data_IF_915640587645
#
_entry.id   IF_915640587645
#
_cell.length_a   1.000
_cell.length_b   1.000
_cell.length_c   1.000
_cell.angle_alpha   90.00
_cell.angle_beta   90.00
_cell.angle_gamma   90.00
#
_symmetry.space_group_name_H-M   'P 1'
#
loop_
_entity.id
_entity.type
_entity.pdbx_description
1 polymer ?
#
# COMPACT_ATOMS: atom_id res chain seq x y z
N UNK A 1 -45.60 22.30 -19.41
CA UNK A 1 -45.21 21.86 -18.38
C UNK A 1 -45.20 22.62 -16.78
N UNK A 2 -46.12 21.92 -15.85
CA UNK A 2 -46.48 22.43 -14.52
C UNK A 2 -45.66 22.43 -13.95
N UNK A 3 -44.99 23.56 -13.45
CA UNK A 3 -43.43 24.10 -12.42
C UNK A 3 -44.43 23.94 -11.29
N UNK A 4 -44.12 22.91 -10.47
CA UNK A 4 -44.89 22.40 -8.58
C UNK A 4 -43.77 23.01 -7.94
N UNK A 5 -43.82 23.92 -7.44
CA UNK A 5 -42.89 24.85 -6.19
C UNK A 5 -43.34 24.24 -5.22
N UNK A 6 -42.58 23.39 -4.90
CA UNK A 6 -42.06 22.35 -3.49
C UNK A 6 -41.34 23.35 -2.35
N UNK A 7 -41.57 23.37 -1.32
CA UNK A 7 -40.88 24.10 -0.47
C UNK A 7 -40.87 22.82 0.50
N UNK A 8 -39.18 22.90 0.65
CA UNK A 8 -38.89 20.97 1.80
C UNK A 8 -38.33 21.59 2.93
N UNK A 9 -38.36 21.47 4.12
CA UNK A 9 -37.52 21.60 5.29
C UNK A 9 -36.98 20.26 5.81
N UNK A 10 -35.71 20.10 6.09
CA UNK A 10 -34.64 19.06 6.39
C UNK A 10 -34.79 18.83 7.94
N UNK A 11 -35.31 18.74 8.68
CA UNK A 11 -34.70 18.42 9.94
C UNK A 11 -34.67 17.16 10.58
N UNK A 12 -33.49 17.18 11.52
CA UNK A 12 -32.56 15.84 11.63
C UNK A 12 -33.77 15.42 13.21
N UNK A 13 -33.59 13.86 13.32
CA UNK A 13 -34.41 13.50 14.34
C UNK A 13 -33.32 12.72 15.27
N UNK A 14 -32.91 13.08 16.09
CA UNK A 14 -31.81 11.79 16.75
C UNK A 14 -32.55 10.31 17.15
N UNK A 15 -31.54 9.32 16.74
CA UNK A 15 -31.92 7.89 17.05
C UNK A 15 -32.04 7.50 18.40
N UNK A 16 -33.07 6.83 18.30
CA UNK A 16 -33.74 6.32 19.53
C UNK A 16 -34.52 7.48 20.48
N UNK A 17 -34.84 8.11 20.15
CA UNK A 17 -35.95 9.52 20.53
C UNK A 17 -37.03 9.01 20.92
N UNK A 18 -37.69 8.17 20.23
CA UNK A 18 -39.07 7.44 20.63
C UNK A 18 -39.53 8.38 19.91
N UNK A 19 -39.43 9.35 18.78
CA UNK A 19 -40.61 9.50 17.43
C UNK A 19 -41.30 8.41 16.96
N UNK A 20 -42.04 8.61 16.66
CA UNK A 20 -43.04 7.94 16.67
C UNK A 20 -43.23 7.39 14.91
N UNK A 21 -42.97 8.58 14.35
CA UNK A 21 -42.96 8.61 12.67
C UNK A 21 -41.31 8.40 12.59
N UNK A 22 -40.53 8.60 13.10
CA UNK A 22 -39.24 7.90 12.84
C UNK A 22 -39.05 6.45 12.87
N UNK A 23 -39.57 6.15 13.71
CA UNK A 23 -39.91 4.78 14.45
C UNK A 23 -40.68 4.21 13.64
N UNK A 24 -41.65 4.63 12.65
CA UNK A 24 -42.70 3.50 11.80
C UNK A 24 -41.77 3.89 10.68
N UNK A 25 -41.58 4.33 10.29
CA UNK A 25 -40.14 4.34 8.76
C UNK A 25 -39.25 3.56 9.12
N UNK A 26 -38.67 3.33 10.13
CA UNK A 26 -37.35 2.44 10.81
C UNK A 26 -38.21 1.21 10.37
N UNK A 27 -38.99 0.76 11.12
CA UNK A 27 -39.54 -0.62 11.05
C UNK A 27 -40.24 -1.33 9.19
N UNK A 28 -40.45 0.37 8.12
CA UNK A 28 -40.79 -0.36 7.27
C UNK A 28 -39.67 -0.31 6.21
N UNK A 29 -38.16 0.50 6.92
CA UNK A 29 -37.23 0.43 6.00
C UNK A 29 -36.64 -0.85 6.27
N UNK A 30 -36.67 -1.47 7.58
CA UNK A 30 -36.43 -2.79 7.85
C UNK A 30 -37.13 -4.19 7.72
N UNK A 31 -38.35 -3.66 7.21
CA UNK A 31 -39.44 -4.53 6.32
C UNK A 31 -39.36 -4.92 5.01
N UNK A 32 -38.84 -3.81 4.17
CA UNK A 32 -38.64 -4.15 2.98
C UNK A 32 -37.04 -4.19 2.48
N UNK A 33 -36.20 -4.70 3.85
CA UNK A 33 -34.89 -5.09 3.73
C UNK A 33 -34.67 -6.62 3.66
N UNK A 34 -35.97 -7.41 4.21
CA UNK A 34 -36.04 -8.21 4.41
C UNK A 34 -37.03 -9.06 3.34
N UNK A 35 -37.93 -8.02 2.69
CA UNK A 35 -38.52 -8.73 1.83
C UNK A 35 -37.89 -8.88 0.14
N UNK A 36 -37.68 -10.32 0.31
CA UNK A 36 -36.53 -10.47 -0.77
C UNK A 36 -36.98 -10.55 -2.44
N UNK A 37 -38.22 -10.01 -2.52
CA UNK A 37 -38.45 -9.49 -3.83
C UNK A 37 -38.08 -8.02 -4.30
N UNK A 38 -37.15 -7.68 -3.92
CA UNK A 38 -36.36 -7.03 -5.04
C UNK A 38 -36.27 -8.07 -6.39
N UNK A 39 -37.42 -7.29 -7.36
CA UNK A 39 -37.68 -7.28 -8.77
C UNK A 39 -36.19 -7.43 -8.87
N UNK A 40 -35.68 -8.66 -9.94
CA UNK A 40 -34.02 -7.92 -10.59
C UNK A 40 -35.15 -7.24 -11.80
N UNK A 41 -35.33 -6.03 -11.60
CA UNK A 41 -35.08 -4.66 -12.51
C UNK A 41 -33.64 -4.84 -12.93
N UNK A 42 -33.27 -5.98 -14.19
CA UNK A 42 -31.67 -5.32 -14.12
C UNK A 42 -31.45 -4.04 -14.47
N UNK A 43 -30.62 -3.55 -13.36
CA UNK A 43 -30.18 -2.31 -12.96
C UNK A 43 -30.05 -1.43 -14.11
N UNK A 44 -31.38 -0.84 -14.24
CA UNK A 44 -31.42 -0.52 -15.53
C UNK A 44 -30.50 1.13 -15.43
N UNK A 45 -29.63 1.34 -15.87
CA UNK A 45 -28.20 2.23 -16.08
C UNK A 45 -28.53 3.09 -15.55
N UNK A 46 -27.73 2.41 -13.98
CA UNK A 46 -26.89 3.11 -12.52
C UNK A 46 -25.60 3.72 -13.84
N UNK A 47 -25.81 4.38 -14.40
CA UNK A 47 -24.64 4.64 -15.10
C UNK A 47 -24.00 5.30 -14.38
N UNK A 48 -23.19 3.83 -13.72
CA UNK A 48 -21.79 4.09 -13.75
C UNK A 48 -20.93 4.92 -14.73
N UNK A 49 -20.51 6.36 -14.50
CA UNK A 49 -20.25 7.03 -15.48
C UNK A 49 -18.95 6.66 -16.13
N UNK A 50 -18.26 5.82 -15.57
CA UNK A 50 -17.33 5.07 -15.97
C UNK A 50 -17.14 4.30 -15.58
N UNK A 51 -17.63 2.39 -15.94
CA UNK A 51 -16.15 1.36 -15.64
C UNK A 51 -15.58 1.24 -15.91
N UNK A 52 -14.49 1.43 -15.18
CA UNK A 52 -13.11 1.10 -15.36
C UNK A 52 -12.38 0.01 -15.88
N UNK A 53 -11.99 -0.38 -16.99
CA UNK A 53 -11.38 -1.64 -17.52
C UNK A 53 -9.80 -1.54 -17.64
N UNK A 54 -9.35 -3.31 -17.44
CA UNK A 54 -8.03 -3.41 -17.13
C UNK A 54 -8.01 -4.47 -18.04
N UNK A 55 -7.23 -4.25 -19.38
CA UNK A 55 -6.64 -5.63 -20.22
C UNK A 55 -7.91 -5.98 -21.02
N UNK A 56 -9.00 -5.13 -21.23
CA UNK A 56 -10.63 -5.45 -21.84
C UNK A 56 -11.34 -6.19 -20.73
N UNK A 57 -11.11 -6.68 -19.12
CA UNK A 57 -11.71 -6.83 -18.70
C UNK A 57 -12.40 -5.48 -17.07
N UNK A 58 -13.50 -5.72 -17.24
CA UNK A 58 -14.06 -4.58 -15.78
C UNK A 58 -13.15 -4.86 -14.57
N UNK A 59 -13.06 -3.70 -14.21
CA UNK A 59 -12.50 -3.22 -12.74
C UNK A 59 -13.85 -3.62 -11.33
N UNK A 60 -13.47 -5.37 -11.28
CA UNK A 60 -14.54 -5.27 -9.88
C UNK A 60 -14.49 -5.53 -8.93
N UNK A 61 -13.34 -4.32 -8.61
CA UNK A 61 -12.43 -3.97 -6.84
C UNK A 61 -13.16 -2.47 -6.67
N UNK A 62 -12.66 -1.83 -5.25
CA UNK A 62 -12.50 -0.40 -5.35
C UNK A 62 -11.25 0.22 -5.95
N UNK A 63 -12.05 1.00 -7.00
CA UNK A 63 -10.99 1.96 -7.48
C UNK A 63 -10.31 2.39 -7.37
N UNK A 64 -10.05 2.50 -5.86
CA UNK A 64 -8.34 3.13 -5.44
C UNK A 64 -7.45 2.03 -5.16
N UNK A 65 -8.39 1.05 -4.66
CA UNK A 65 -7.59 -0.07 -4.31
C UNK A 65 -6.69 -0.51 -5.20
N UNK A 66 -7.64 -0.81 -6.78
CA UNK A 66 -7.07 -1.46 -8.22
C UNK A 66 -5.86 -0.44 -8.73
N UNK A 67 -5.65 0.80 -8.44
CA UNK A 67 -4.81 1.91 -8.74
C UNK A 67 -3.51 1.52 -7.99
N UNK A 68 -3.80 1.43 -6.00
CA UNK A 68 -2.87 1.09 -5.38
C UNK A 68 -1.97 0.17 -6.17
N UNK A 69 -2.90 -1.07 -6.42
CA UNK A 69 -2.21 -2.10 -6.74
C UNK A 69 -1.80 -2.32 -8.08
N UNK A 70 -1.62 -1.45 -9.08
CA UNK A 70 -0.98 -1.36 -9.59
C UNK A 70 0.38 -0.67 -9.32
N UNK A 71 0.37 0.70 -8.74
CA UNK A 71 1.62 1.31 -8.18
C UNK A 71 2.34 0.38 -7.38
N UNK A 72 1.94 -0.46 -7.42
CA UNK A 72 2.32 -1.25 -5.71
C UNK A 72 3.30 -1.98 -6.74
N UNK A 73 2.63 -2.90 -8.00
CA UNK A 73 3.13 -4.08 -8.61
C UNK A 73 4.17 -3.65 -9.21
N UNK A 74 4.66 -2.11 -10.31
CA UNK A 74 5.34 -1.16 -10.46
C UNK A 74 6.70 -1.25 -10.14
N UNK A 75 6.30 -0.76 -8.56
CA UNK A 75 7.52 -0.47 -7.81
C UNK A 75 7.82 -1.67 -7.21
N UNK A 76 6.86 -2.52 -6.99
CA UNK A 76 8.01 -3.88 -7.01
C UNK A 76 8.88 -4.59 -7.85
N UNK A 77 8.18 -4.28 -9.07
CA UNK A 77 9.04 -4.94 -10.37
C UNK A 77 10.40 -4.33 -10.48
N UNK A 78 10.18 -2.63 -10.55
CA UNK A 78 11.12 -1.61 -10.62
C UNK A 78 12.25 -2.21 -9.40
N UNK A 79 11.66 -2.43 -8.48
CA UNK A 79 12.75 -2.93 -7.23
C UNK A 79 13.29 -4.00 -8.07
N UNK A 80 12.68 -5.50 -8.53
CA UNK A 80 13.16 -6.32 -8.57
C UNK A 80 14.28 -6.32 -9.20
N UNK A 81 13.91 -6.00 -10.46
CA UNK A 81 14.84 -5.47 -11.66
C UNK A 81 16.10 -4.37 -11.33
N UNK A 82 16.27 -4.01 -9.78
CA UNK A 82 17.33 -3.67 -9.70
C UNK A 82 19.18 -4.43 -10.11
N UNK A 83 19.84 -3.96 -10.61
CA UNK A 83 21.27 -4.65 -11.11
C UNK A 83 21.94 -5.28 -9.85
N UNK A 84 21.85 -5.19 -8.51
CA UNK A 84 22.25 -5.97 -7.47
C UNK A 84 22.10 -7.20 -7.29
N UNK A 85 20.24 -7.36 -8.12
CA UNK A 85 19.92 -8.16 -7.78
C UNK A 85 20.13 -9.14 -8.67
N UNK A 86 20.77 -9.16 -10.08
CA UNK A 86 21.25 -10.00 -11.27
C UNK A 86 22.26 -10.89 -10.86
N UNK A 87 22.98 -10.85 -9.73
CA UNK A 87 24.07 -11.72 -9.19
C UNK A 87 23.37 -12.96 -8.24
N UNK A 88 22.05 -12.74 -8.24
CA UNK A 88 21.97 -13.58 -6.91
C UNK A 88 20.61 -14.15 -8.22
N UNK A 89 21.04 -15.25 -8.93
CA UNK A 89 19.92 -15.89 -9.80
C UNK A 89 19.05 -15.08 -10.17
N UNK A 90 17.64 -15.31 -11.12
CA UNK A 90 16.56 -15.67 -11.80
C UNK A 90 15.48 -14.26 -10.69
N UNK A 91 15.15 -13.21 -11.05
CA UNK A 91 14.07 -12.64 -10.18
C UNK A 91 13.05 -13.53 -9.45
N UNK A 92 12.80 -14.74 -10.33
CA UNK A 92 11.48 -16.12 -10.11
C UNK A 92 12.16 -16.47 -8.73
N UNK A 93 13.50 -16.70 -8.35
CA UNK A 93 13.90 -17.09 -7.04
C UNK A 93 13.62 -16.31 -5.60
N UNK A 94 13.68 -15.35 -5.60
CA UNK A 94 13.17 -14.14 -4.82
C UNK A 94 11.68 -14.22 -3.95
N UNK A 95 11.39 -15.01 -3.02
CA UNK A 95 10.10 -14.66 -2.48
C UNK A 95 9.44 -12.69 -2.18
N UNK A 96 8.77 -11.87 -3.87
CA UNK A 96 9.10 -10.84 -3.36
C UNK A 96 7.62 -10.60 -2.33
N UNK A 97 6.78 -11.19 -2.19
CA UNK A 97 5.78 -11.35 -1.52
C UNK A 97 5.88 -11.14 0.33
N UNK A 98 7.01 -11.94 0.06
CA UNK A 98 7.64 -12.48 1.53
C UNK A 98 8.69 -10.92 2.14
N UNK A 99 9.49 -10.70 1.17
CA UNK A 99 10.41 -9.70 0.71
C UNK A 99 9.91 -8.21 1.31
N UNK A 100 8.60 -7.82 0.69
CA UNK A 100 7.72 -6.89 0.75
C UNK A 100 7.08 -7.16 2.68
N UNK A 101 6.91 -8.12 2.62
CA UNK A 101 6.26 -8.41 4.29
C UNK A 101 7.05 -8.05 5.22
N UNK A 102 8.36 -8.26 4.90
CA UNK A 102 9.61 -8.37 5.92
C UNK A 102 9.94 -6.65 6.24
N UNK A 103 9.69 -6.01 5.07
CA UNK A 103 10.43 -5.01 4.81
C UNK A 103 8.73 -3.81 5.46
N UNK A 104 7.82 -3.92 5.53
CA UNK A 104 6.72 -3.44 5.81
C UNK A 104 6.63 -3.36 7.11
N UNK A 105 6.79 -4.72 7.78
CA UNK A 105 6.28 -5.51 9.31
C UNK A 105 7.68 -5.12 10.17
N UNK A 106 7.25 -3.75 10.39
CA UNK A 106 8.31 -3.57 11.64
C UNK A 106 7.84 -3.17 13.12
N UNK A 107 6.73 -3.97 13.19
CA UNK A 107 6.27 -4.54 14.63
C UNK A 107 6.84 -5.59 15.24
N UNK A 108 7.08 -6.62 14.33
CA UNK A 108 7.54 -7.77 15.72
C UNK A 108 8.97 -8.12 16.23
N UNK A 109 9.86 -6.59 16.03
CA UNK A 109 11.06 -6.64 16.26
C UNK A 109 11.34 -5.31 16.99
N UNK A 110 10.71 -4.66 17.46
CA UNK A 110 11.20 -3.35 18.19
C UNK A 110 10.06 -2.70 19.09
N UNK A 111 10.45 -2.51 20.21
CA UNK A 111 9.79 -2.20 21.82
C UNK A 111 9.61 -0.13 21.77
N UNK A 112 10.46 0.28 21.11
CA UNK A 112 10.89 1.53 21.49
C UNK A 112 10.47 2.38 19.84
N UNK A 113 9.79 3.90 20.53
CA UNK A 113 8.85 4.53 19.38
C UNK A 113 10.27 5.08 18.22
N UNK A 114 11.71 5.43 18.46
CA UNK A 114 12.40 5.45 17.83
C UNK A 114 13.13 4.44 16.95
N UNK A 115 12.99 3.21 17.13
CA UNK A 115 14.39 2.22 16.88
C UNK A 115 13.55 1.15 15.73
N UNK A 116 12.27 1.87 15.14
CA UNK A 116 11.86 1.22 13.77
C UNK A 116 12.20 1.63 13.01
N UNK A 117 12.70 3.18 12.49
CA UNK A 117 13.12 3.76 11.15
C UNK A 117 14.30 3.17 11.13
N UNK A 118 15.46 3.28 12.36
CA UNK A 118 16.98 2.93 12.16
C UNK A 118 17.03 1.70 11.78
N UNK A 119 16.27 0.76 12.03
CA UNK A 119 16.41 -1.14 11.59
C UNK A 119 16.11 -1.17 10.37
N UNK A 120 14.59 -0.13 9.79
CA UNK A 120 14.24 -0.58 8.61
C UNK A 120 15.29 0.01 7.76
N UNK A 121 15.83 1.40 8.32
CA UNK A 121 16.94 1.79 7.48
C UNK A 121 18.10 0.87 7.21
N UNK A 122 18.09 0.23 8.24
CA UNK A 122 19.82 -1.15 8.42
C UNK A 122 19.60 -2.33 7.31
N UNK A 123 18.09 -2.49 7.71
CA UNK A 123 17.55 -3.23 6.96
C UNK A 123 17.66 -3.08 5.55
N UNK A 124 16.93 -2.13 5.22
CA UNK A 124 17.05 -1.71 3.30
C UNK A 124 18.57 -1.41 2.61
N UNK A 125 19.38 -0.85 4.14
CA UNK A 125 20.79 -0.83 3.36
C UNK A 125 21.75 -1.91 2.91
N UNK A 126 21.22 -2.86 4.11
CA UNK A 126 21.57 -4.53 3.68
C UNK A 126 21.39 -5.43 2.62
N UNK A 127 19.98 -4.90 2.94
CA UNK A 127 18.66 -4.72 1.58
C UNK A 127 19.58 -4.58 -0.08
N UNK A 128 20.47 -3.73 -0.20
CA UNK A 128 20.93 -3.00 -1.47
C UNK A 128 22.88 -2.68 -1.17
N UNK A 129 23.36 -3.49 -0.54
CA UNK A 129 24.80 -3.56 -0.24
C UNK A 129 24.99 -1.55 -0.05
N UNK A 130 24.52 -1.42 0.50
CA UNK A 130 24.39 0.16 0.87
C UNK A 130 25.00 0.86 2.32
N UNK A 131 25.31 -0.84 2.95
CA UNK A 131 25.78 -0.01 4.28
C UNK A 131 27.17 0.98 4.07
N UNK A 132 27.11 1.44 5.32
CA UNK A 132 28.59 2.49 5.28
C UNK A 132 29.85 2.00 5.09
N UNK A 133 30.25 0.91 4.77
CA UNK A 133 31.07 0.00 5.04
C UNK A 133 32.49 1.12 3.75
N UNK A 134 33.46 1.28 4.57
CA UNK A 134 34.63 1.87 4.06
C UNK A 134 35.29 1.77 2.22
N UNK A 135 34.71 0.39 1.68
CA UNK A 135 34.74 0.44 0.24
C UNK A 135 33.20 0.96 -0.83
N UNK A 136 32.16 1.75 0.02
CA UNK A 136 30.98 1.86 0.20
C UNK A 136 31.41 3.50 0.04
N UNK A 137 32.02 3.73 0.84
CA UNK A 137 32.38 5.15 1.20
C UNK A 137 33.61 5.82 0.11
N UNK A 138 34.21 4.77 0.19
CA UNK A 138 35.55 5.51 -1.05
C UNK A 138 34.72 5.80 -2.57
N UNK A 139 33.95 4.44 -2.62
CA UNK A 139 33.20 4.77 -4.13
C UNK A 139 32.11 5.72 -4.42
N UNK A 140 31.68 6.74 -2.84
CA UNK A 140 30.84 7.73 -2.78
C UNK A 140 31.42 8.69 -2.72
N UNK A 141 32.61 8.97 -2.17
CA UNK A 141 32.72 10.02 -1.27
C UNK A 141 35.01 10.03 -1.47
N UNK A 142 34.91 10.08 -2.91
CA UNK A 142 36.72 9.22 -3.05
C UNK A 142 37.62 10.81 -2.87
N UNK A 143 36.91 11.75 -2.47
CA UNK A 143 37.54 12.98 -2.13
C UNK A 143 37.93 13.00 -0.69
N UNK A 144 37.26 12.31 0.28
CA UNK A 144 37.27 11.83 1.77
C UNK A 144 37.60 11.04 2.21
N UNK A 145 37.77 9.68 1.54
CA UNK A 145 38.25 8.13 1.77
C UNK A 145 39.37 8.00 0.54
N UNK A 146 40.32 7.90 1.11
CA UNK A 146 41.37 7.22 0.20
C UNK A 146 41.40 5.85 -0.22
N UNK A 147 41.72 5.54 -1.42
CA UNK A 147 41.48 3.95 -2.02
C UNK A 147 41.87 3.13 -1.34
N UNK A 148 43.22 3.53 -0.85
CA UNK A 148 44.59 2.81 -0.24
C UNK A 148 43.96 2.56 1.05
N UNK A 149 42.85 2.82 2.03
CA UNK A 149 42.57 2.57 3.05
C UNK A 149 42.02 1.32 2.98
N UNK A 150 42.57 0.36 4.23
CA UNK A 150 41.83 -1.02 4.38
C UNK A 150 41.41 -0.80 5.56
N UNK A 151 40.51 -2.08 5.48
CA UNK A 151 39.54 -2.32 7.27
C UNK A 151 40.42 -1.89 8.36
N UNK A 152 39.88 -0.99 9.27
CA UNK A 152 39.94 -0.17 10.47
C UNK A 152 40.11 -1.17 11.33
N UNK A 153 39.68 -2.25 11.31
CA UNK A 153 39.77 -3.14 12.64
C UNK A 153 40.83 -4.33 11.95
N UNK A 154 40.94 -4.73 11.10
CA UNK A 154 42.18 -5.89 10.98
C UNK A 154 43.06 -5.06 10.35
N UNK A 155 43.26 -4.47 9.02
CA UNK A 155 44.42 -3.00 8.42
C UNK A 155 44.84 -4.11 7.49
N UNK A 156 44.16 -5.87 6.97
CA UNK A 156 45.24 -6.45 5.89
C UNK A 156 43.91 -6.08 4.90
N UNK A 157 42.70 -6.07 4.82
CA UNK A 157 41.88 -6.12 3.52
C UNK A 157 40.89 -5.04 3.34
N UNK A 158 40.19 -4.75 2.45
CA UNK A 158 38.87 -3.57 1.95
C UNK A 158 37.76 -4.04 3.04
N UNK A 159 37.36 -3.22 3.67
CA UNK A 159 35.84 -3.43 4.58
C UNK A 159 34.75 -3.39 3.34
N UNK A 160 34.53 -5.00 3.04
CA UNK A 160 33.37 -4.88 2.26
C UNK A 160 32.18 -5.64 2.84
N UNK A 161 31.45 -5.76 2.81
CA UNK A 161 29.90 -6.35 3.38
C UNK A 161 30.12 -7.63 3.56
N UNK A 162 31.19 -8.64 3.15
CA UNK A 162 31.09 -9.60 3.34
C UNK A 162 32.41 -9.94 4.64
N UNK A 163 33.08 -8.92 5.22
CA UNK A 163 34.81 -8.82 5.58
C UNK A 163 34.15 -8.05 6.93
#
# INVERSE_FOLDING_TARGET
>A
MSQKNLDVSLIKVPAHANDPLNNHVDALAKAAHIDSHLSSHPFSELLASCILHFNSLPVDMNIQKFIRDIFDVKSLLTFAILPRFNSYSSTSDIDWACTKFCLNNNKQFVSHRNGRSEFCSFRIKLLLDMLPTLTTLQKRKPHLYNPSWLCPQCNSSPETLDH
#
